data_IF_059578446122
#
_entry.id   IF_059578446122
#
_cell.length_a   1.000
_cell.length_b   1.000
_cell.length_c   1.000
_cell.angle_alpha   90.00
_cell.angle_beta   90.00
_cell.angle_gamma   90.00
#
_symmetry.space_group_name_H-M   'P 1'
#
loop_
_entity.id
_entity.type
_entity.pdbx_description
1 polymer ?
#
# COMPACT_ATOMS: atom_id res chain seq x y z
N UNK A 1 10.59 31.97 0.46
CA UNK A 1 11.13 30.61 0.56
C UNK A 1 10.07 29.71 0.67
N UNK A 2 9.58 29.11 -0.55
CA UNK A 2 8.43 27.78 -0.62
C UNK A 2 9.43 27.07 -0.97
N UNK A 3 9.95 26.16 0.74
CA UNK A 3 10.39 24.79 0.42
C UNK A 3 9.57 23.73 -0.31
N UNK A 4 9.86 23.56 -1.61
CA UNK A 4 8.74 22.04 -1.85
C UNK A 4 8.95 21.38 -1.77
N UNK A 5 8.52 21.11 -0.34
CA UNK A 5 8.74 19.59 -0.14
C UNK A 5 7.56 18.81 -1.11
N UNK A 6 8.14 17.80 -2.12
CA UNK A 6 8.19 16.91 -2.63
C UNK A 6 6.84 15.82 -1.96
N UNK A 7 5.90 15.79 -1.79
CA UNK A 7 5.09 14.77 -1.11
C UNK A 7 5.23 13.77 -1.75
N UNK A 8 5.89 12.79 -2.03
CA UNK A 8 5.89 11.93 -2.40
C UNK A 8 5.13 10.76 -1.80
N UNK A 9 4.19 10.18 -2.47
CA UNK A 9 2.93 9.14 -2.16
C UNK A 9 3.72 8.24 -1.68
N UNK A 10 3.07 7.46 -0.48
CA UNK A 10 3.46 6.01 -0.51
C UNK A 10 2.41 4.76 -1.03
N UNK A 11 2.82 3.56 -0.81
CA UNK A 11 1.80 3.03 -1.20
C UNK A 11 1.84 1.80 0.15
N UNK A 12 1.21 1.19 0.98
CA UNK A 12 2.24 0.53 1.89
C UNK A 12 1.33 -0.87 1.38
N UNK A 13 2.03 -2.31 1.31
CA UNK A 13 1.69 -3.09 1.50
C UNK A 13 2.03 -4.37 2.37
N UNK A 14 1.27 -4.74 2.71
CA UNK A 14 1.13 -6.01 3.93
C UNK A 14 1.41 -7.39 3.06
N UNK A 15 2.49 -7.76 3.34
CA UNK A 15 3.12 -9.23 2.57
C UNK A 15 2.59 -10.37 3.28
N UNK A 16 3.16 -11.37 2.62
CA UNK A 16 2.75 -12.89 3.53
C UNK A 16 1.72 -13.06 3.71
N UNK A 17 0.63 -12.54 3.56
CA UNK A 17 -0.99 -12.54 3.69
C UNK A 17 -1.67 -14.04 3.98
N UNK A 18 -0.67 -14.77 3.18
CA UNK A 18 -1.56 -16.43 3.05
C UNK A 18 -0.37 -17.54 4.36
N UNK A 19 -0.06 -16.49 4.86
CA UNK A 19 0.83 -17.52 6.49
C UNK A 19 0.39 -17.23 7.63
N UNK A 20 -1.06 -16.48 7.63
CA UNK A 20 -1.90 -16.67 9.13
C UNK A 20 -3.39 -16.19 8.36
N UNK A 21 -4.35 -16.56 9.29
CA UNK A 21 -5.70 -16.70 8.89
C UNK A 21 -6.15 -15.22 8.61
N UNK A 22 -7.40 -15.68 7.67
CA UNK A 22 -8.16 -14.38 6.97
C UNK A 22 -8.46 -13.40 7.58
N UNK A 23 -8.96 -13.99 8.73
CA UNK A 23 -9.46 -13.07 10.24
C UNK A 23 -8.19 -11.98 10.99
N UNK A 24 -7.33 -12.56 10.98
CA UNK A 24 -6.05 -11.92 11.63
C UNK A 24 -5.68 -11.36 10.77
N UNK A 25 -5.39 -11.13 8.90
CA UNK A 25 -4.50 -10.34 8.69
C UNK A 25 -5.57 -9.33 8.66
N UNK A 26 -6.97 -9.35 8.46
CA UNK A 26 -7.69 -8.38 8.28
C UNK A 26 -7.41 -7.33 9.54
N UNK A 27 -7.30 -8.10 10.58
CA UNK A 27 -7.42 -7.31 11.99
C UNK A 27 -6.30 -6.73 11.86
N UNK A 28 -4.83 -7.23 11.67
CA UNK A 28 -3.94 -6.29 11.27
C UNK A 28 -3.90 -5.24 10.49
N UNK A 29 -4.52 -5.19 9.59
CA UNK A 29 -4.70 -4.32 8.42
C UNK A 29 -5.19 -3.65 9.06
N UNK A 30 -6.90 -3.50 9.78
CA UNK A 30 -7.53 -2.17 10.45
C UNK A 30 -6.30 -1.41 10.84
N UNK A 31 -5.82 -2.03 12.25
CA UNK A 31 -4.82 -1.60 13.07
C UNK A 31 -4.05 -1.15 12.67
N UNK A 32 -3.39 -1.08 11.36
CA UNK A 32 -2.26 -0.52 10.94
C UNK A 32 -3.04 0.69 9.86
N UNK A 33 -3.76 0.32 9.46
CA UNK A 33 -4.73 1.68 8.74
C UNK A 33 -5.21 2.62 9.59
N UNK A 34 -5.45 2.49 11.21
CA UNK A 34 -6.17 3.51 12.27
C UNK A 34 -4.84 4.20 12.34
N UNK A 35 -3.72 3.08 12.67
CA UNK A 35 -2.33 4.10 13.08
C UNK A 35 -1.43 4.88 12.16
N UNK A 36 -2.05 4.96 10.71
CA UNK A 36 -1.67 5.74 9.50
C UNK A 36 -2.89 7.08 9.23
N UNK A 37 -3.49 7.21 10.06
CA UNK A 37 -4.84 7.96 9.98
C UNK A 37 -4.00 9.28 9.79
N UNK A 38 -3.34 10.03 11.11
CA UNK A 38 -2.97 10.64 10.62
C UNK A 38 -1.85 11.68 9.62
N UNK A 39 -1.37 10.39 8.81
CA UNK A 39 -0.70 10.77 7.60
C UNK A 39 -1.06 10.39 6.49
N UNK A 40 -2.87 10.54 5.92
CA UNK A 40 -3.63 10.09 5.39
C UNK A 40 -3.16 10.99 3.85
N UNK A 41 -2.57 11.84 4.04
CA UNK A 41 -2.36 12.96 2.81
C UNK A 41 -1.19 12.57 1.74
N UNK A 42 -0.27 11.54 2.77
CA UNK A 42 0.96 11.24 2.12
C UNK A 42 0.92 9.56 1.46
N UNK A 43 -0.19 8.72 2.54
CA UNK A 43 -0.02 7.15 2.57
C UNK A 43 -1.62 7.19 1.68
N UNK A 44 -1.23 5.98 0.99
CA UNK A 44 -2.50 5.66 0.02
C UNK A 44 -2.57 4.35 1.15
N UNK A 45 -4.23 3.82 0.62
CA UNK A 45 -5.00 2.82 1.50
C UNK A 45 -4.49 1.50 1.35
N UNK A 46 -3.72 0.99 2.30
CA UNK A 46 -3.07 -0.61 2.64
C UNK A 46 -3.62 -1.31 2.06
N UNK A 47 -2.53 -1.69 1.16
CA UNK A 47 -2.78 -3.56 0.46
C UNK A 47 -2.54 -4.28 1.12
N UNK A 48 -3.31 -5.46 1.17
CA UNK A 48 -2.58 -7.08 1.62
C UNK A 48 -2.75 -7.39 -0.15
N UNK A 49 -1.29 -8.75 0.11
CA UNK A 49 -0.80 -9.24 -0.98
C UNK A 49 -0.04 -10.42 -0.49
N UNK A 50 0.12 -11.76 -1.65
CA UNK A 50 1.03 -12.72 -1.19
C UNK A 50 1.89 -13.17 -2.64
N UNK A 51 3.20 -13.43 -2.63
CA UNK A 51 3.92 -13.57 -3.89
C UNK A 51 3.30 -15.43 -3.93
N UNK A 52 3.17 -15.71 -2.91
CA UNK A 52 2.87 -17.34 -2.88
C UNK A 52 1.96 -17.55 -3.44
N UNK A 53 0.30 -17.10 -2.80
CA UNK A 53 -0.92 -17.17 -3.64
C UNK A 53 -1.32 -16.61 -4.67
N UNK A 54 -0.67 -15.19 -5.34
CA UNK A 54 -1.20 -14.12 -5.68
C UNK A 54 -2.35 -13.07 -5.49
N UNK A 55 -2.35 -13.43 -4.36
CA UNK A 55 -3.21 -12.31 -3.92
C UNK A 55 -2.88 -11.11 -3.46
N UNK A 56 -3.84 -10.36 -4.10
CA UNK A 56 -3.57 -8.45 -4.25
C UNK A 56 -2.34 -8.41 -5.40
N UNK A 57 -2.01 -9.33 -6.31
CA UNK A 57 -0.79 -9.44 -7.07
C UNK A 57 -1.42 -7.82 -8.24
N UNK A 58 -2.28 -8.35 -8.76
CA UNK A 58 -3.32 -7.73 -9.88
C UNK A 58 -3.74 -6.57 -9.37
N UNK A 59 -3.92 -6.16 -8.32
CA UNK A 59 -3.85 -4.43 -7.53
C UNK A 59 -2.47 -4.10 -7.37
N UNK A 60 -1.60 -4.52 -6.71
CA UNK A 60 -0.41 -4.13 -7.00
C UNK A 60 0.01 -3.40 -8.47
N UNK A 61 -0.02 -4.38 -9.54
CA UNK A 61 0.49 -4.02 -10.77
C UNK A 61 -0.61 -2.95 -11.12
N UNK A 62 -1.74 -2.78 -10.86
CA UNK A 62 -2.67 -1.45 -10.88
C UNK A 62 -1.85 0.23 -10.58
N UNK A 63 -1.74 -0.25 -9.28
CA UNK A 63 -0.85 0.72 -8.79
C UNK A 63 0.08 1.45 -9.19
N UNK A 64 1.72 0.57 -9.55
CA UNK A 64 2.43 0.40 -10.08
C UNK A 64 2.55 1.22 -11.78
N UNK A 65 1.42 0.41 -12.48
CA UNK A 65 0.79 1.17 -13.68
C UNK A 65 0.90 2.65 -13.72
N UNK A 66 -0.13 2.78 -12.57
CA UNK A 66 -0.55 4.19 -12.51
C UNK A 66 1.07 5.16 -12.06
N UNK A 67 1.46 5.01 -11.29
CA UNK A 67 3.13 5.28 -11.36
C UNK A 67 4.03 5.52 -12.46
N UNK A 68 4.20 4.39 -13.48
CA UNK A 68 4.78 4.23 -14.33
C UNK A 68 4.01 5.29 -15.80
N UNK A 69 3.15 6.16 -15.07
CA UNK A 69 2.41 6.90 -16.54
C UNK A 69 3.51 8.37 -16.43
N UNK A 70 3.97 8.11 -14.96
CA UNK A 70 4.38 9.83 -14.36
C UNK A 70 6.19 9.64 -14.60
N UNK A 71 6.67 8.54 -14.96
CA UNK A 71 7.90 8.44 -14.74
C UNK A 71 8.41 8.07 -16.65
N UNK A 72 8.43 9.32 -17.24
CA UNK A 72 9.30 9.69 -18.09
C UNK A 72 10.99 8.83 -17.84
N UNK A 73 10.26 7.86 -19.37
CA UNK A 73 11.70 6.96 -19.87
C UNK A 73 12.38 8.20 -20.61
#
# INVERSE_FOLDING_TARGET
MHLFISKTKYQIVLTKTDTVFPIDVARRAMQIEESLLPNKSVIQPLMMASSKSGAGIRSLRTVLANVARFVKI
#
